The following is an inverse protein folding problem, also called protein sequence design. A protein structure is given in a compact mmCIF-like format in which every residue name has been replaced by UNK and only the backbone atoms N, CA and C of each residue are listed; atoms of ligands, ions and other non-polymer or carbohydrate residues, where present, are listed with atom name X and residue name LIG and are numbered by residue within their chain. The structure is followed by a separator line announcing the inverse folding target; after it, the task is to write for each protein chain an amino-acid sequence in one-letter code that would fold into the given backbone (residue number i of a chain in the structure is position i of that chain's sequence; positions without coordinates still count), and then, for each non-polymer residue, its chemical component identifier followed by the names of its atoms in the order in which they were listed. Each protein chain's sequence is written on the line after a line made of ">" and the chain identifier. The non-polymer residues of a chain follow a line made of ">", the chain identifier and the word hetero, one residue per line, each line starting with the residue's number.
data_IF_334895915683
#
_entry.id   IF_334895915683
#
_cell.length_a   1.000
_cell.length_b   1.000
_cell.length_c   1.000
_cell.angle_alpha   90.00
_cell.angle_beta   90.00
_cell.angle_gamma   90.00
#
_symmetry.space_group_name_H-M   'P 1'
#
loop_
_entity.id
_entity.type
_entity.pdbx_description
1 polymer ?
#
# COMPACT_ATOMS: atom_id res chain seq x y z
N UNK A 1 -6.76 -28.08 -47.68
CA UNK A 1 -6.63 -26.78 -46.44
C UNK A 1 -8.15 -27.19 -45.81
N UNK A 2 -8.32 -27.29 -44.52
CA UNK A 2 -9.42 -26.81 -44.35
C UNK A 2 -9.58 -26.06 -43.56
N UNK A 3 -10.27 -25.09 -44.15
CA UNK A 3 -11.02 -23.83 -43.34
C UNK A 3 -11.90 -24.45 -42.02
N UNK A 4 -11.83 -24.56 -41.10
CA UNK A 4 -12.03 -24.62 -39.66
C UNK A 4 -12.95 -23.16 -39.55
N UNK A 5 -13.71 -22.67 -39.72
CA UNK A 5 -14.07 -21.66 -39.68
C UNK A 5 -14.76 -21.28 -38.28
N UNK A 6 -14.04 -21.67 -36.78
CA UNK A 6 -14.02 -21.51 -35.73
C UNK A 6 -14.48 -20.19 -35.62
N UNK A 7 -16.59 -20.47 -35.33
CA UNK A 7 -17.56 -19.12 -35.00
C UNK A 7 -16.85 -18.43 -34.18
N UNK A 8 -16.03 -17.08 -34.27
CA UNK A 8 -15.80 -16.08 -33.18
C UNK A 8 -16.60 -16.20 -32.02
N UNK A 9 -16.54 -16.41 -30.99
CA UNK A 9 -17.25 -16.77 -29.63
C UNK A 9 -17.96 -15.26 -29.71
N UNK A 10 -16.90 -14.10 -29.51
CA UNK A 10 -17.37 -12.96 -29.88
C UNK A 10 -17.00 -12.27 -31.20
N UNK A 11 -17.52 -11.27 -31.66
CA UNK A 11 -17.51 -10.94 -33.45
C UNK A 11 -16.67 -9.79 -33.49
N UNK A 12 -16.62 -9.21 -32.16
CA UNK A 12 -16.37 -7.69 -31.50
C UNK A 12 -14.70 -8.08 -30.80
N UNK A 13 -14.69 -9.37 -30.59
CA UNK A 13 -13.42 -9.79 -29.57
C UNK A 13 -12.81 -10.87 -30.13
N UNK A 14 -12.32 -10.99 -31.19
CA UNK A 14 -12.14 -12.45 -32.11
C UNK A 14 -10.73 -13.15 -31.46
N UNK A 15 -9.76 -12.21 -30.53
CA UNK A 15 -9.00 -12.99 -29.89
C UNK A 15 -9.31 -13.79 -28.54
N UNK A 16 -10.58 -13.71 -28.53
CA UNK A 16 -11.25 -14.40 -27.45
C UNK A 16 -11.33 -15.73 -27.69
N UNK A 17 -10.84 -17.06 -27.30
CA UNK A 17 -11.31 -18.43 -27.51
C UNK A 17 -11.53 -19.19 -26.51
N UNK A 18 -11.79 -18.74 -25.66
CA UNK A 18 -12.29 -19.58 -24.23
C UNK A 18 -14.07 -19.35 -23.83
N UNK A 19 -15.19 -19.15 -24.11
CA UNK A 19 -16.11 -18.72 -23.56
C UNK A 19 -16.44 -18.77 -21.83
N UNK A 20 -15.09 -19.07 -21.00
CA UNK A 20 -15.01 -19.05 -19.67
C UNK A 20 -14.74 -17.40 -19.39
N UNK A 21 -13.71 -16.79 -20.68
CA UNK A 21 -13.84 -15.60 -20.53
C UNK A 21 -13.82 -14.56 -20.90
N UNK A 22 -15.56 -14.68 -21.29
CA UNK A 22 -16.17 -13.92 -21.45
C UNK A 22 -16.92 -12.52 -21.03
N UNK A 23 -16.81 -11.59 -21.07
CA UNK A 23 -17.42 -10.66 -20.14
C UNK A 23 -18.63 -10.74 -19.97
N UNK A 24 -19.54 -11.40 -20.04
CA UNK A 24 -21.05 -11.19 -19.58
C UNK A 24 -20.99 -12.24 -18.79
N UNK A 25 -19.90 -13.55 -18.47
CA UNK A 25 -20.21 -14.49 -17.82
C UNK A 25 -19.14 -14.20 -16.56
N UNK A 26 -18.91 -12.64 -16.56
CA UNK A 26 -18.08 -13.13 -15.05
C UNK A 26 -19.39 -12.09 -14.22
N UNK A 27 -19.17 -13.03 -13.06
CA UNK A 27 -19.87 -12.50 -11.18
C UNK A 27 -18.72 -11.63 -10.98
N UNK A 28 -19.22 -10.97 -10.65
CA UNK A 28 -18.20 -10.04 -9.60
C UNK A 28 -17.90 -9.97 -8.45
N UNK A 29 -19.36 -10.26 -7.88
CA UNK A 29 -19.16 -10.77 -6.43
C UNK A 29 -18.31 -12.17 -5.93
N UNK A 30 -18.52 -13.01 -7.35
CA UNK A 30 -18.10 -14.50 -6.80
C UNK A 30 -16.20 -14.03 -7.09
N UNK A 31 -16.21 -13.92 -8.22
CA UNK A 31 -14.74 -12.98 -8.59
C UNK A 31 -13.96 -12.45 -7.35
N UNK A 32 -14.51 -11.40 -6.66
CA UNK A 32 -13.84 -10.44 -5.44
C UNK A 32 -13.70 -10.99 -4.36
N UNK A 33 -14.86 -11.67 -3.87
CA UNK A 33 -14.84 -12.29 -2.51
C UNK A 33 -14.96 -13.90 -2.46
N UNK A 34 -14.98 -14.47 -3.23
CA UNK A 34 -14.91 -15.98 -3.06
C UNK A 34 -13.60 -16.42 -3.40
N UNK A 35 -12.86 -16.76 -2.37
CA UNK A 35 -11.28 -16.94 -2.58
C UNK A 35 -11.46 -18.84 -3.35
N UNK A 36 -12.00 -19.71 -2.92
CA UNK A 36 -12.11 -21.15 -3.38
C UNK A 36 -12.45 -20.81 -5.11
N UNK A 37 -12.99 -19.95 -5.67
CA UNK A 37 -13.34 -20.63 -7.04
C UNK A 37 -12.02 -20.39 -8.09
N UNK A 38 -12.81 -20.41 -9.45
CA UNK A 38 -11.80 -20.08 -10.55
C UNK A 38 -11.56 -18.73 -10.99
N UNK A 39 -11.03 -18.01 -11.66
CA UNK A 39 -11.27 -16.84 -12.51
C UNK A 39 -10.02 -16.88 -13.59
N UNK A 40 -10.84 -17.10 -15.09
CA UNK A 40 -9.81 -17.02 -16.45
C UNK A 40 -9.21 -15.78 -16.11
N UNK A 41 -8.56 -15.43 -17.47
CA UNK A 41 -7.41 -14.54 -17.24
C UNK A 41 -7.85 -13.20 -17.69
N UNK A 42 -9.20 -13.11 -18.16
CA UNK A 42 -9.68 -11.65 -18.22
C UNK A 42 -10.27 -11.47 -17.31
N UNK A 43 -11.36 -12.12 -16.83
CA UNK A 43 -11.76 -11.95 -15.31
C UNK A 43 -10.60 -11.32 -14.34
N UNK A 44 -9.41 -12.08 -14.19
CA UNK A 44 -8.50 -11.66 -13.11
C UNK A 44 -8.04 -10.49 -13.75
N UNK A 45 -8.07 -9.86 -14.87
CA UNK A 45 -6.93 -8.79 -15.37
C UNK A 45 -8.59 -7.61 -15.15
N UNK A 46 -9.32 -7.81 -15.61
CA UNK A 46 -10.51 -6.97 -15.28
C UNK A 46 -10.63 -6.56 -13.57
N UNK A 47 -10.68 -7.44 -12.91
CA UNK A 47 -10.78 -7.73 -11.50
C UNK A 47 -9.78 -6.47 -11.17
N UNK A 48 -8.24 -7.15 -11.44
CA UNK A 48 -7.21 -6.03 -11.02
C UNK A 48 -6.94 -4.98 -10.99
N UNK A 49 -7.64 -4.86 -12.64
CA UNK A 49 -7.50 -3.47 -13.40
C UNK A 49 -8.77 -2.47 -11.88
N UNK A 50 -9.81 -2.98 -12.06
CA UNK A 50 -10.67 -1.88 -10.96
C UNK A 50 -9.93 -1.57 -9.42
N UNK A 51 -9.52 -3.11 -8.92
CA UNK A 51 -8.34 -2.61 -7.34
C UNK A 51 -7.26 -1.57 -7.82
N UNK A 52 -6.48 -1.50 -8.75
CA UNK A 52 -5.71 -0.76 -9.31
C UNK A 52 -5.55 0.67 -9.73
N UNK A 53 -7.16 0.97 -10.07
CA UNK A 53 -7.88 2.19 -10.12
C UNK A 53 -8.31 2.53 -9.46
N UNK A 54 -9.17 2.15 -8.40
CA UNK A 54 -9.21 2.23 -7.52
C UNK A 54 -8.31 2.74 -6.02
N UNK A 55 -7.10 2.53 -6.38
CA UNK A 55 -6.32 2.63 -5.40
C UNK A 55 -5.52 3.93 -5.96
N UNK A 56 -5.15 3.99 -7.40
CA UNK A 56 -4.79 5.01 -7.92
C UNK A 56 -5.56 6.25 -7.62
N UNK A 57 -7.22 6.47 -7.99
CA UNK A 57 -7.98 7.38 -7.50
C UNK A 57 -7.93 7.79 -6.31
N UNK A 58 -7.74 7.06 -5.34
CA UNK A 58 -7.74 7.53 -3.61
C UNK A 58 -6.44 7.92 -3.85
N UNK A 59 -5.17 7.64 -3.98
CA UNK A 59 -3.77 8.50 -3.96
C UNK A 59 -3.86 9.63 -4.62
N UNK A 60 -4.07 9.75 -5.79
CA UNK A 60 -3.31 10.78 -6.97
C UNK A 60 -4.72 11.88 -6.81
N UNK A 61 -5.78 11.62 -6.50
CA UNK A 61 -6.70 12.53 -6.86
C UNK A 61 -7.02 13.30 -5.48
N UNK A 62 -6.93 12.96 -4.22
CA UNK A 62 -6.75 13.66 -3.23
C UNK A 62 -5.62 14.91 -2.83
N UNK A 63 -4.55 14.51 -3.36
CA UNK A 63 -3.08 15.06 -3.57
C UNK A 63 -3.29 16.21 -5.08
N UNK A 64 -3.70 15.93 -5.76
CA UNK A 64 -3.98 16.43 -7.03
C UNK A 64 -4.72 17.61 -6.59
N UNK A 65 -5.92 17.76 -6.19
CA UNK A 65 -6.90 18.73 -5.92
C UNK A 65 -6.45 19.56 -4.61
N UNK A 66 -5.81 18.93 -3.87
CA UNK A 66 -5.40 19.47 -2.42
C UNK A 66 -4.36 20.28 -3.10
N UNK A 67 -3.09 19.66 -3.82
CA UNK A 67 -2.13 20.79 -4.68
C UNK A 67 -2.71 22.35 -5.21
N UNK A 68 -3.70 21.67 -6.19
CA UNK A 68 -4.46 22.96 -7.23
C UNK A 68 -5.07 23.77 -6.00
N UNK A 69 -5.90 23.62 -4.86
CA UNK A 69 -6.04 24.34 -3.98
C UNK A 69 -5.56 25.10 -3.41
N UNK A 70 -4.26 24.58 -2.71
CA UNK A 70 -2.94 25.74 -2.43
C UNK A 70 -2.69 26.42 -3.34
N UNK A 71 -2.27 25.89 -4.45
CA UNK A 71 -1.69 26.74 -5.52
C UNK A 71 -2.51 28.21 -5.95
N UNK A 72 -3.75 27.90 -5.97
CA UNK A 72 -4.82 29.00 -6.20
C UNK A 72 -4.82 29.74 -5.05
N UNK A 73 -4.65 29.86 -3.58
CA UNK A 73 -4.75 30.22 -2.48
C UNK A 73 -5.36 29.97 -1.86
N UNK A 74 -6.39 28.78 -1.83
CA UNK A 74 -7.29 28.31 -1.15
C UNK A 74 -6.54 27.72 0.07
N UNK A 75 -7.37 26.37 0.88
CA UNK A 75 -7.01 26.11 2.01
C UNK A 75 -7.22 24.04 1.36
N UNK A 76 -6.10 23.64 1.28
CA UNK A 76 -6.26 22.08 0.44
C UNK A 76 -6.26 21.34 1.50
N UNK A 77 -5.72 21.80 3.21
CA UNK A 77 -5.76 20.61 3.78
C UNK A 77 -6.71 19.82 4.36
N UNK A 78 -8.23 20.29 4.28
CA UNK A 78 -9.35 19.29 4.51
C UNK A 78 -9.37 17.60 3.50
N UNK A 79 -9.03 18.33 2.40
CA UNK A 79 -8.61 17.69 1.26
C UNK A 79 -7.42 16.34 1.52
N UNK A 80 -6.11 16.64 1.75
CA UNK A 80 -4.87 16.23 2.34
C UNK A 80 -5.34 15.36 3.27
N UNK A 81 -6.17 15.76 4.33
CA UNK A 81 -6.10 14.62 5.31
C UNK A 81 -7.61 13.62 4.96
N UNK A 82 -8.49 13.88 4.29
CA UNK A 82 -9.25 13.02 3.74
C UNK A 82 -8.43 11.76 3.10
N UNK A 83 -7.33 12.00 1.85
CA UNK A 83 -6.37 11.33 1.12
C UNK A 83 -5.48 10.46 2.34
N UNK A 84 -4.97 10.95 3.25
CA UNK A 84 -4.41 10.80 4.42
C UNK A 84 -5.17 9.65 5.27
N UNK A 85 -6.33 9.83 5.67
CA UNK A 85 -7.00 8.58 5.98
C UNK A 85 -7.66 7.46 4.89
N UNK A 86 -8.25 7.96 4.23
CA UNK A 86 -8.70 6.99 2.88
C UNK A 86 -7.91 6.19 2.57
N UNK A 87 -6.60 6.55 2.20
CA UNK A 87 -5.85 5.76 0.95
C UNK A 87 -5.58 4.42 1.90
N UNK A 88 -4.63 4.25 3.24
CA UNK A 88 -4.67 3.30 4.04
C UNK A 88 -5.81 1.83 4.55
N UNK A 89 -7.05 2.43 4.23
CA UNK A 89 -8.47 1.67 3.96
C UNK A 89 -8.64 0.94 3.21
N UNK A 90 -8.82 1.94 2.04
CA UNK A 90 -9.23 1.94 0.61
C UNK A 90 -7.69 -0.11 0.07
N UNK A 91 -6.27 0.65 0.52
CA UNK A 91 -5.02 -0.40 0.61
C UNK A 91 -5.25 -1.97 1.22
N UNK A 92 -5.91 -1.57 2.50
CA UNK A 92 -5.87 -2.78 3.41
C UNK A 92 -7.06 -3.16 2.24
N UNK A 93 -8.66 -2.78 2.52
CA UNK A 93 -9.56 -3.46 1.75
C UNK A 93 -9.02 -4.12 0.13
N UNK A 94 -8.34 -3.73 -0.81
CA UNK A 94 -8.40 -3.55 -1.85
C UNK A 94 -7.21 -4.88 -2.00
N UNK A 95 -5.95 -4.72 -1.13
CA UNK A 95 -5.44 -5.76 -1.10
C UNK A 95 -5.94 -7.22 -0.33
N UNK A 96 -6.53 -7.38 0.61
CA UNK A 96 -7.62 -8.26 0.64
C UNK A 96 -8.57 -8.99 -0.42
N UNK A 97 -9.00 -8.13 -1.16
CA UNK A 97 -9.57 -8.83 -2.37
C UNK A 97 -8.70 -9.11 -3.47
N UNK A 98 -7.26 -8.79 -3.36
CA UNK A 98 -6.30 -8.60 -4.33
C UNK A 98 -5.84 -10.52 -4.13
N UNK A 99 -5.61 -10.62 -2.73
CA UNK A 99 -5.35 -11.85 -2.36
C UNK A 99 -6.54 -12.72 -2.92
N UNK A 100 -7.76 -12.69 -3.06
CA UNK A 100 -8.81 -13.27 -3.34
C UNK A 100 -8.94 -13.66 -5.09
N UNK A 101 -8.54 -12.77 -5.74
CA UNK A 101 -8.88 -12.55 -7.34
C UNK A 101 -7.27 -13.29 -7.86
N UNK A 102 -6.31 -13.35 -6.68
CA UNK A 102 -4.99 -14.31 -7.22
C UNK A 102 -4.95 -15.26 -6.54
N UNK A 103 -5.88 -16.22 -5.77
CA UNK A 103 -6.00 -16.88 -5.35
C UNK A 103 -6.50 -18.13 -6.47
N UNK A 104 -7.81 -17.05 -6.91
CA UNK A 104 -8.66 -17.74 -8.16
C UNK A 104 -8.19 -17.81 -9.13
N UNK A 105 -7.07 -17.20 -9.77
CA UNK A 105 -6.47 -17.28 -10.37
C UNK A 105 -5.49 -18.21 -10.63
N UNK A 106 -4.70 -18.28 -9.88
CA UNK A 106 -3.77 -19.78 -9.54
C UNK A 106 -4.47 -20.75 -9.54
N UNK A 107 -5.76 -20.79 -9.06
CA UNK A 107 -6.39 -21.83 -8.64
C UNK A 107 -7.14 -22.37 -10.13
N UNK A 108 -7.06 -21.77 -10.90
CA UNK A 108 -7.52 -21.40 -12.47
C UNK A 108 -6.63 -22.35 -13.22
N UNK A 109 -5.35 -21.79 -12.62
CA UNK A 109 -3.85 -22.50 -13.47
C UNK A 109 -3.51 -23.81 -12.76
N UNK A 110 -4.35 -24.37 -11.99
CA UNK A 110 -3.93 -25.18 -11.14
C UNK A 110 -2.38 -25.04 -10.56
N UNK A 111 -2.28 -23.84 -10.10
CA UNK A 111 -0.87 -23.29 -9.13
C UNK A 111 -1.26 -23.55 -7.63
N UNK A 112 -0.30 -23.41 -6.92
CA UNK A 112 -0.95 -23.17 -5.54
C UNK A 112 -1.55 -22.01 -5.28
N UNK A 113 -2.60 -21.79 -4.25
CA UNK A 113 -3.05 -20.72 -4.33
C UNK A 113 -1.89 -20.02 -2.81
N UNK A 114 -0.91 -20.55 -2.28
CA UNK A 114 -0.03 -20.16 -1.20
C UNK A 114 0.59 -18.75 -1.57
N UNK A 115 0.57 -18.83 -3.14
CA UNK A 115 1.14 -17.88 -3.73
C UNK A 115 0.49 -16.47 -3.99
N UNK A 116 -0.96 -16.40 -3.31
CA UNK A 116 -1.67 -15.07 -3.53
C UNK A 116 -1.26 -14.50 -2.53
N UNK A 117 -0.42 -15.26 -1.38
CA UNK A 117 0.00 -14.46 0.26
C UNK A 117 1.17 -13.20 -0.48
N UNK A 118 1.83 -13.54 -1.41
CA UNK A 118 2.34 -12.84 -2.22
C UNK A 118 2.03 -10.89 -2.35
N UNK A 119 0.80 -10.86 -2.91
CA UNK A 119 -0.03 -9.13 -2.68
C UNK A 119 -0.13 -8.57 -1.23
N UNK A 120 -0.18 -9.70 -0.11
CA UNK A 120 0.01 -9.21 1.13
C UNK A 120 0.91 -8.60 1.59
N UNK A 121 1.89 -9.03 1.61
CA UNK A 121 3.52 -8.51 1.93
C UNK A 121 3.71 -7.22 2.02
N UNK A 122 3.50 -5.98 0.96
CA UNK A 122 3.17 -4.73 1.41
C UNK A 122 2.31 -4.32 2.58
N UNK A 123 1.32 -4.95 2.92
CA UNK A 123 0.31 -4.40 3.92
C UNK A 123 1.04 -5.07 5.01
N UNK A 124 1.58 -6.32 5.43
CA UNK A 124 2.14 -6.88 6.49
C UNK A 124 3.04 -5.64 6.74
N UNK A 125 4.26 -5.51 6.14
CA UNK A 125 5.00 -4.73 6.33
C UNK A 125 4.81 -3.16 6.40
N UNK A 126 3.75 -2.90 5.76
CA UNK A 126 3.10 -1.64 6.34
C UNK A 126 2.39 -1.55 7.36
N UNK A 127 2.06 -1.79 8.24
CA UNK A 127 1.84 -2.43 9.60
C UNK A 127 2.27 -2.93 10.66
N UNK A 128 3.47 -2.88 9.87
CA UNK A 128 5.00 -3.15 10.97
C UNK A 128 4.97 -1.38 11.25
N UNK A 129 5.43 -0.55 9.85
CA UNK A 129 5.59 0.51 10.10
C UNK A 129 5.00 1.13 10.72
N UNK A 130 3.78 1.01 10.27
CA UNK A 130 2.61 1.62 11.14
C UNK A 130 2.69 1.94 12.89
N UNK A 131 2.74 0.38 13.27
CA UNK A 131 3.04 -0.20 14.63
C UNK A 131 3.72 0.48 15.26
N UNK A 132 5.03 0.48 14.83
CA UNK A 132 6.36 0.92 15.51
C UNK A 132 6.32 2.43 15.09
N UNK A 133 5.82 3.15 14.17
CA UNK A 133 5.84 4.95 13.94
C UNK A 133 4.35 5.18 15.44
N UNK A 134 3.59 4.76 14.94
CA UNK A 134 2.16 4.66 16.34
C UNK A 134 3.04 4.71 17.65
N UNK A 135 3.57 3.94 17.98
CA UNK A 135 4.42 3.89 19.56
C UNK A 135 5.35 5.16 19.64
N UNK A 136 5.99 5.62 18.76
CA UNK A 136 7.05 6.41 19.00
C UNK A 136 5.92 7.52 18.89
N UNK A 137 5.37 8.18 18.13
CA UNK A 137 4.58 9.15 18.34
C UNK A 137 3.45 9.37 19.49
N UNK A 138 2.86 8.03 19.74
CA UNK A 138 2.45 8.10 21.38
C UNK A 138 3.02 8.46 22.37
N UNK A 139 4.61 7.62 22.41
CA UNK A 139 5.52 8.19 23.56
C UNK A 139 6.12 9.87 23.29
N UNK A 140 5.49 10.23 22.21
CA UNK A 140 6.47 11.93 21.82
C UNK A 140 5.43 12.66 22.14
N UNK A 141 3.96 11.86 22.20
CA UNK A 141 2.84 12.77 22.55
C UNK A 141 2.81 12.97 23.81
N UNK A 142 2.72 12.03 24.81
CA UNK A 142 2.84 11.39 26.13
C UNK A 142 3.88 12.67 26.76
N UNK A 143 4.88 12.70 26.45
CA UNK A 143 5.96 13.75 26.64
C UNK A 143 5.86 15.20 26.32
N UNK A 144 4.76 15.67 25.03
CA UNK A 144 4.62 16.88 24.71
C UNK A 144 3.53 17.42 25.88
N UNK A 145 2.70 16.16 26.23
CA UNK A 145 2.00 16.41 27.50
C UNK A 145 2.48 17.01 28.79
N UNK A 146 3.51 16.04 29.09
CA UNK A 146 3.33 16.18 30.17
C UNK A 146 4.38 17.68 30.15
N UNK A 147 5.19 18.14 29.25
CA UNK A 147 5.98 19.56 29.17
C UNK A 147 4.73 20.36 29.68
N UNK A 148 3.89 20.03 28.57
CA UNK A 148 2.68 21.48 28.71
C UNK A 148 2.16 21.23 30.44
N UNK A 149 2.04 19.84 30.67
CA UNK A 149 1.43 20.50 32.20
C UNK A 149 2.17 21.18 32.98
N UNK A 150 3.69 20.83 33.16
CA UNK A 150 4.78 21.68 33.70
C UNK A 150 4.65 23.18 33.60
N UNK A 151 4.61 23.36 31.77
CA UNK A 151 4.56 24.79 31.93
C UNK A 151 3.62 25.64 32.47
N UNK A 152 2.20 24.62 32.11
CA UNK A 152 1.48 25.07 32.67
C UNK A 152 1.16 25.83 34.33
N UNK A 153 1.52 24.62 35.12
CA UNK A 153 1.79 24.53 36.35
C UNK A 153 2.71 26.19 36.91
N UNK A 154 3.69 26.17 36.13
CA UNK A 154 5.32 27.02 36.39
C UNK A 154 5.61 27.39 35.05
N UNK A 155 5.26 28.34 34.38
CA UNK A 155 5.69 29.11 33.21
C UNK A 155 7.10 29.56 33.30
N UNK A 156 7.60 30.44 34.60
CA UNK A 156 9.14 31.03 34.78
C UNK A 156 9.89 30.11 34.87
N UNK A 157 9.49 28.82 35.57
CA UNK A 157 10.37 28.10 36.87
C UNK A 157 10.76 27.07 34.94
N UNK A 158 9.71 26.76 34.36
CA UNK A 158 9.68 25.87 33.28
C UNK A 158 10.72 26.32 32.37
N UNK A 159 10.64 27.72 31.76
CA UNK A 159 11.58 28.44 31.11
C UNK A 159 13.41 28.20 31.13
N UNK A 160 13.15 28.94 33.31
CA UNK A 160 14.28 28.88 33.55
C UNK A 160 15.43 27.19 33.87
N UNK A 161 14.59 26.56 34.24
CA UNK A 161 14.74 24.71 33.65
C UNK A 161 15.03 24.37 32.00
N UNK A 162 14.71 25.25 31.26
CA UNK A 162 15.12 24.84 29.51
C UNK A 162 16.48 25.78 29.38
N UNK A 163 16.30 26.89 30.10
CA UNK A 163 17.76 27.70 29.84
C UNK A 163 18.63 27.05 30.50
N UNK A 164 18.97 26.36 31.79
CA UNK A 164 19.63 25.49 32.33
C UNK A 164 20.39 24.56 31.65
N UNK A 165 19.16 23.82 30.99
CA UNK A 165 19.49 22.49 30.31
C UNK A 165 20.20 22.75 29.15
N UNK A 166 19.56 23.47 28.52
CA UNK A 166 20.90 24.32 26.99
C UNK A 166 21.88 24.98 27.20
N UNK A 167 22.42 25.65 28.29
CA UNK A 167 23.14 25.79 28.86
C UNK A 167 24.42 24.34 29.07
N UNK A 168 23.59 23.15 29.94
CA UNK A 168 24.59 22.50 30.62
C UNK A 168 24.72 21.55 28.62
N UNK A 169 23.67 21.24 27.86
CA UNK A 169 24.15 20.79 26.59
C UNK A 169 24.92 21.65 26.20
N UNK A 170 25.10 22.64 26.34
CA UNK A 170 26.42 23.67 24.94
C UNK A 170 27.86 23.12 25.93
N UNK A 171 28.03 23.02 27.44
CA UNK A 171 28.70 22.83 27.51
C UNK A 171 29.50 21.60 27.99
N UNK A 172 28.57 20.19 27.74
CA UNK A 172 28.87 19.01 27.55
C UNK A 172 29.33 18.84 25.64
N UNK A 173 28.72 19.49 24.86
CA UNK A 173 28.92 19.30 23.22
C UNK A 173 30.42 20.02 23.08
N UNK A 174 31.20 21.22 24.04
CA UNK A 174 31.92 21.81 24.00
C UNK A 174 32.58 20.48 24.62
N UNK A 175 32.91 20.35 25.84
CA UNK A 175 33.86 19.19 26.32
C UNK A 175 34.48 18.16 25.09
N UNK A 176 32.93 17.42 25.15
CA UNK A 176 33.37 16.75 23.63
C UNK A 176 34.00 16.60 22.18
N UNK A 177 33.79 17.83 22.15
CA UNK A 177 34.24 18.86 20.93
C UNK A 177 36.24 18.45 20.82
N UNK A 178 36.29 19.22 22.62
CA UNK A 178 37.72 19.21 22.73
C UNK A 178 38.59 17.98 23.10
N UNK A 179 37.41 16.71 23.56
CA UNK A 179 38.77 15.92 23.53
C UNK A 179 38.57 15.00 22.26
N UNK A 180 37.62 14.79 20.97
CA UNK A 180 37.76 14.49 19.97
C UNK A 180 38.82 15.52 19.12
N UNK A 181 38.87 16.62 19.75
CA UNK A 181 40.65 17.30 19.05
C UNK A 181 41.59 17.06 20.07
N UNK A 182 41.46 16.80 21.27
CA UNK A 182 42.71 16.39 21.88
C UNK A 182 43.35 15.23 21.41
N UNK A 183 41.76 13.91 21.03
CA UNK A 183 42.83 12.85 20.62
C UNK A 183 43.25 12.46 18.87
N UNK A 184 43.64 13.47 18.28
CA UNK A 184 44.23 13.80 16.95
C UNK A 184 42.71 12.92 16.36
N UNK A 185 41.60 13.06 16.15
CA UNK A 185 40.38 12.60 15.63
C UNK A 185 40.04 13.69 14.72
N UNK A 186 40.03 13.61 13.01
CA UNK A 186 39.65 15.14 12.20
C UNK A 186 38.15 15.57 13.39
N UNK A 187 38.52 16.83 13.60
CA UNK A 187 37.24 17.39 14.39
C UNK A 187 35.90 16.68 13.57
N UNK A 188 35.01 16.42 14.18
CA UNK A 188 33.54 16.13 13.53
C UNK A 188 32.97 17.15 12.73
N UNK A 189 33.61 16.81 11.26
CA UNK A 189 33.08 18.02 10.66
C UNK A 189 31.36 18.47 10.98
N UNK A 190 30.97 19.60 10.75
CA UNK A 190 29.75 19.84 10.73
C UNK A 190 29.37 19.37 9.86
N UNK A 191 28.76 17.97 9.91
CA UNK A 191 28.35 16.96 9.21
C UNK A 191 26.57 18.00 9.73
N UNK A 192 26.36 18.88 8.36
CA UNK A 192 24.73 18.91 8.15
C UNK A 192 24.39 17.54 7.88
N UNK A 193 23.32 17.54 9.01
CA UNK A 193 22.41 15.84 9.08
C UNK A 193 22.29 15.24 10.63
N UNK A 194 21.79 15.05 11.17
CA UNK A 194 21.33 13.87 11.96
C UNK A 194 21.89 14.00 13.52
N UNK A 195 22.01 15.43 14.29
CA UNK A 195 22.07 15.67 15.35
C UNK A 195 20.54 15.46 15.95
N UNK A 196 19.98 14.48 16.75
CA UNK A 196 18.65 14.67 17.12
C UNK A 196 17.59 15.22 16.96
N UNK A 197 16.50 15.48 16.34
CA UNK A 197 15.23 15.81 16.54
C UNK A 197 14.82 15.39 17.46
N UNK A 198 15.46 16.44 18.86
CA UNK A 198 14.06 16.76 19.66
C UNK A 198 12.85 16.42 19.52
N UNK A 199 11.44 15.86 20.51
CA UNK A 199 10.65 15.65 19.88
C UNK A 199 9.55 16.96 18.92
N UNK A 200 9.93 16.95 17.90
CA UNK A 200 9.56 18.40 17.16
C UNK A 200 10.35 18.79 15.87
N UNK A 201 10.01 18.01 14.85
CA UNK A 201 10.19 18.64 13.76
C UNK A 201 8.95 19.11 13.38
N UNK A 202 9.09 19.48 11.66
CA UNK A 202 9.50 21.01 11.23
C UNK A 202 8.86 21.96 11.52
N UNK A 203 9.40 22.96 11.96
CA UNK A 203 9.23 24.52 12.32
C UNK A 203 8.02 24.91 13.15
N UNK A 204 7.84 24.39 14.31
CA UNK A 204 6.96 24.92 15.13
C UNK A 204 7.59 25.03 16.51
N UNK A 205 8.38 25.97 17.34
CA UNK A 205 8.42 26.07 18.62
C UNK A 205 7.05 25.56 19.36
N UNK A 206 6.61 24.27 20.40
CA UNK A 206 5.73 23.82 20.88
C UNK A 206 5.24 25.24 21.61
N UNK A 207 3.71 25.77 20.88
CA UNK A 207 2.83 26.70 21.76
C UNK A 207 2.05 25.91 22.81
N UNK A 208 3.17 25.88 24.40
CA UNK A 208 2.53 25.91 24.92
C UNK A 208 1.01 25.93 25.59
N UNK A 209 0.72 26.90 25.17
CA UNK A 209 -0.51 27.53 25.43
C UNK A 209 -1.98 27.19 24.57
N UNK A 210 -1.72 26.45 23.19
CA UNK A 210 -2.51 26.01 22.69
C UNK A 210 -2.87 24.75 23.06
N UNK A 211 -4.07 24.08 23.01
CA UNK A 211 -4.47 22.68 22.96
C UNK A 211 -3.80 21.78 22.27
N UNK A 212 -3.24 20.66 22.86
CA UNK A 212 -2.84 19.78 22.34
C UNK A 212 -3.93 18.80 21.44
N UNK A 213 -4.00 18.49 20.11
CA UNK A 213 -5.15 17.88 19.81
C UNK A 213 -5.18 16.25 19.99
N UNK A 214 -6.22 15.59 19.70
CA UNK A 214 -6.42 14.23 20.45
C UNK A 214 -5.44 13.55 20.15
N UNK A 215 -4.43 12.43 21.02
CA UNK A 215 -3.72 11.87 21.33
C UNK A 215 -3.97 10.52 19.77
N UNK A 216 -5.16 10.38 19.50
CA UNK A 216 -5.63 9.19 18.36
C UNK A 216 -5.11 10.03 17.24
N UNK A 217 -5.45 11.41 17.03
CA UNK A 217 -5.48 11.94 15.86
C UNK A 217 -4.16 12.34 15.39
N UNK A 218 -3.02 12.77 16.53
CA UNK A 218 -1.94 13.10 16.76
C UNK A 218 -0.52 12.07 16.09
N UNK A 219 -1.07 11.02 16.98
CA UNK A 219 -0.39 9.76 16.45
C UNK A 219 -0.60 9.05 14.47
N UNK A 220 -2.16 9.32 14.85
CA UNK A 220 -2.26 8.91 13.11
C UNK A 220 -2.12 9.75 11.97
N UNK A 221 -2.04 10.98 12.69
CA UNK A 221 -1.33 11.99 11.33
C UNK A 221 -0.03 11.45 11.04
N UNK A 222 0.67 11.35 12.18
CA UNK A 222 1.99 11.24 11.78
C UNK A 222 2.59 9.70 11.48
N UNK A 223 1.66 8.75 12.19
CA UNK A 223 1.68 7.24 11.81
C UNK A 223 1.81 6.90 10.31
N UNK A 224 0.43 7.58 10.03
CA UNK A 224 0.08 6.98 8.64
C UNK A 224 0.70 7.17 7.05
N UNK A 225 1.80 8.41 7.27
CA UNK A 225 2.42 8.58 6.38
C UNK A 225 3.50 7.64 6.07
N UNK A 226 4.35 7.64 6.79
CA UNK A 226 4.86 6.31 6.69
C UNK A 226 4.61 5.01 6.31
N UNK A 227 3.90 4.25 6.91
CA UNK A 227 2.80 3.55 6.13
C UNK A 227 2.27 3.44 4.70
N UNK A 228 2.09 4.67 4.06
CA UNK A 228 1.82 4.71 2.90
C UNK A 228 2.70 4.69 2.10
N UNK A 229 3.30 5.60 1.85
CA UNK A 229 4.69 5.88 1.40
C UNK A 229 5.21 4.28 1.62
N UNK A 230 5.73 3.42 2.15
CA UNK A 230 6.34 1.81 1.79
C UNK A 230 5.15 1.42 1.22
N UNK A 231 3.82 1.26 1.84
CA UNK A 231 3.09 0.43 1.03
C UNK A 231 3.27 0.43 -0.47
N UNK A 232 2.96 1.72 -0.73
CA UNK A 232 2.36 2.16 -2.38
C UNK A 232 4.30 1.59 -3.11
N UNK A 233 5.34 1.81 -2.41
CA UNK A 233 6.22 1.74 -3.09
C UNK A 233 6.89 -0.13 -3.35
N UNK A 234 6.55 -0.33 -2.58
CA UNK A 234 6.65 -1.85 -2.48
C UNK A 234 4.78 -2.63 -3.11
N UNK A 235 4.23 -2.02 -3.75
CA UNK A 235 2.98 -2.10 -4.97
C UNK A 235 3.64 -2.39 -6.30
N UNK A 236 3.97 -1.59 -6.72
CA UNK A 236 4.95 -1.15 -7.51
C UNK A 236 5.30 -2.56 -8.06
N UNK A 237 6.51 -3.49 -7.64
CA UNK A 237 6.54 -4.98 -8.30
C UNK A 237 5.68 -5.88 -7.75
N UNK A 238 4.70 -6.14 -7.17
CA UNK A 238 3.80 -6.43 -7.47
C UNK A 238 2.78 -6.66 -8.07
N UNK A 239 2.74 -5.19 -8.88
CA UNK A 239 2.05 -4.87 -10.14
C UNK A 239 2.53 -5.75 -11.49
N UNK A 240 3.70 -5.21 -11.32
CA UNK A 240 4.12 -6.10 -12.39
C UNK A 240 4.51 -7.43 -12.38
N UNK A 241 4.56 -8.01 -11.25
CA UNK A 241 4.06 -9.60 -10.97
C UNK A 241 3.06 -10.20 -11.22
N UNK A 242 2.18 -9.32 -10.57
CA UNK A 242 0.55 -9.74 -11.09
C UNK A 242 0.24 -9.98 -12.45
N UNK A 243 0.84 -9.32 -13.16
CA UNK A 243 0.80 -9.20 -14.61
C UNK A 243 1.16 -9.60 -15.79
N UNK A 244 2.77 -9.82 -15.07
CA UNK A 244 3.45 -10.82 -16.19
C UNK A 244 3.36 -12.01 -15.68
N UNK A 245 3.35 -12.55 -14.73
CA UNK A 245 3.48 -14.16 -13.94
C UNK A 245 1.69 -14.70 -13.86
N UNK A 246 1.03 -13.64 -13.07
CA UNK A 246 -0.38 -14.32 -12.56
C UNK A 246 -0.89 -14.23 -13.36
N UNK A 247 -1.12 -13.54 -14.54
CA UNK A 247 -2.06 -13.01 -15.37
C UNK A 247 -2.08 -13.96 -16.89
N UNK A 248 -0.69 -14.44 -17.00
CA UNK A 248 -0.27 -14.75 -17.87
C UNK A 248 0.14 -16.54 -17.75
N UNK A 249 -0.24 -16.95 -16.50
CA UNK A 249 -0.21 -18.28 -16.12
C UNK A 249 -0.96 -19.07 -16.96
N UNK A 250 -0.63 -20.13 -17.88
CA UNK A 250 -1.36 -20.90 -18.48
C UNK A 250 -2.38 -21.91 -17.97
N UNK A 251 -3.92 -22.08 -18.53
CA UNK A 251 -4.96 -22.88 -18.03
C UNK A 251 -4.23 -24.36 -18.32
N UNK A 252 -4.41 -25.12 -17.01
CA UNK A 252 -3.82 -26.40 -17.29
C UNK A 252 -4.80 -27.39 -17.16
N UNK A 253 -6.62 -26.87 -16.96
CA UNK A 253 -6.85 -28.17 -16.98
C UNK A 253 -8.09 -28.20 -18.45
N UNK A 254 -8.68 -29.12 -18.69
CA UNK A 254 -9.39 -29.61 -19.93
C UNK A 254 -10.59 -28.03 -19.78
N UNK A 255 -10.40 -27.49 -21.35
CA UNK A 255 -11.12 -27.08 -21.53
C UNK A 255 -12.66 -27.52 -21.58
N UNK A 256 -13.85 -26.54 -21.73
CA UNK A 256 -15.49 -26.99 -22.00
C UNK A 256 -15.32 -27.26 -23.78
N UNK A 257 -15.53 -27.99 -23.99
CA UNK A 257 -15.44 -28.36 -25.34
C UNK A 257 -14.64 -29.59 -25.99
N UNK A 258 -13.53 -30.06 -24.80
CA UNK A 258 -12.24 -31.08 -25.28
C UNK A 258 -13.25 -32.68 -25.38
N UNK A 259 -14.35 -32.58 -24.10
CA UNK A 259 -15.07 -33.72 -24.29
C UNK A 259 -15.65 -34.06 -25.50
N UNK A 260 -16.45 -32.95 -26.39
CA UNK A 260 -16.93 -33.17 -27.75
C UNK A 260 -16.26 -33.61 -28.87
N UNK A 261 -15.02 -32.84 -28.85
CA UNK A 261 -14.09 -33.29 -29.60
C UNK A 261 -13.24 -34.43 -29.72
N UNK A 262 -12.96 -35.16 -28.67
CA UNK A 262 -12.44 -36.19 -27.99
C UNK A 262 -13.18 -37.55 -28.19
N UNK A 263 -14.61 -37.16 -27.99
CA UNK A 263 -15.98 -38.25 -28.50
C UNK A 263 -16.07 -38.10 -30.10
N UNK A 264 -15.96 -37.12 -30.14
CA UNK A 264 -16.12 -37.09 -32.37
C UNK A 264 -15.12 -37.44 -33.26
N UNK A 265 -14.03 -37.67 -31.97
CA UNK A 265 -12.62 -37.97 -32.78
C UNK A 265 -12.47 -39.61 -32.54
N UNK A 266 -13.42 -40.10 -31.11
CA UNK A 266 -12.95 -41.09 -30.85
C UNK A 266 -14.21 -42.50 -30.68
N UNK A 267 -15.47 -42.16 -31.04
CA UNK A 267 -16.45 -43.28 -31.68
C UNK A 267 -17.60 -43.13 -32.07
N UNK A 268 -18.39 -43.08 -33.35
CA UNK A 268 -18.76 -44.29 -33.54
C UNK A 268 -18.58 -44.64 -35.48
N UNK A 269 -17.50 -44.89 -35.63
CA UNK A 269 -17.28 -46.04 -36.76
C UNK A 269 -17.48 -47.39 -36.36
N UNK A 270 -18.86 -47.90 -36.35
CA UNK A 270 -19.44 -49.44 -36.09
C UNK A 270 -17.83 -50.15 -37.07
N UNK A 271 -17.87 -51.02 -36.47
CA UNK A 271 -17.31 -51.72 -37.48
C UNK A 271 -17.84 -52.92 -38.48
N UNK A 272 -18.80 -52.49 -39.25
CA UNK A 272 -19.66 -53.40 -40.01
C UNK A 272 -20.26 -52.47 -41.17
N UNK A 273 -19.98 -51.61 -41.54
CA UNK A 273 -20.32 -50.54 -42.68
C UNK A 273 -18.53 -50.63 -43.13
N UNK A 274 -18.82 -51.65 -44.53
CA UNK A 274 -17.70 -51.73 -45.32
C UNK A 274 -18.15 -50.45 -46.45
#
# INVERSE_FOLDING_TARGET
>A
MSDSSTTALDRKRPWLTDERELPANMNWLQTLFNPTGTSPRLHFTRAWTLLFMLQLLVIILPWSIALIFNSAGGDGQPIGEFGLFATPVVFIVTTLISYVIHSRRLLDAGKTPLLAIIPLIPLIIGLAVFMMTAQGQSAQYDKRFEMRQDYLADPDGFRAKQREEREKAKAEAEKKAAEAEANGEAAPSQAQGQGRRGPGGPGGMMNFEQPLPPKAEFVLKNALPPMQMIMILLSAPIAIWSLMWVARAPYFGRYPGEKEAVQAESGDRRPYEA
#
